data_IF_619653519182
#
_entry.id   IF_619653519182
#
_cell.length_a   1.000
_cell.length_b   1.000
_cell.length_c   1.000
_cell.angle_alpha   90.00
_cell.angle_beta   90.00
_cell.angle_gamma   90.00
#
_symmetry.space_group_name_H-M   'P 1'
#
loop_
_entity.id
_entity.type
_entity.pdbx_description
1 polymer ?
#
# COMPACT_ATOMS: atom_id res chain seq x y z
N UNK A 1 71.06 -28.22 -69.41
CA UNK A 1 69.62 -29.14 -68.95
C UNK A 1 68.68 -28.53 -68.65
N UNK A 2 67.54 -28.71 -68.95
CA UNK A 2 65.92 -27.80 -69.14
C UNK A 2 65.22 -28.75 -70.00
N UNK A 3 64.71 -29.36 -69.41
CA UNK A 3 63.41 -30.54 -69.79
C UNK A 3 62.08 -29.73 -70.41
N UNK A 4 62.05 -30.22 -71.19
CA UNK A 4 60.53 -30.01 -72.03
C UNK A 4 59.53 -29.76 -70.84
N UNK A 5 58.81 -29.04 -70.89
CA UNK A 5 57.32 -28.28 -70.81
C UNK A 5 56.44 -27.32 -71.40
N UNK A 6 56.51 -27.72 -72.43
CA UNK A 6 55.46 -27.41 -73.44
C UNK A 6 54.57 -28.56 -73.52
N UNK A 7 52.89 -28.97 -72.82
CA UNK A 7 52.37 -30.22 -73.84
C UNK A 7 51.10 -29.78 -74.34
N UNK A 8 50.92 -29.79 -75.15
CA UNK A 8 49.69 -29.73 -75.88
C UNK A 8 49.52 -29.16 -77.26
N UNK A 9 48.57 -29.38 -78.18
CA UNK A 9 48.97 -29.47 -79.89
C UNK A 9 49.27 -28.58 -80.68
N UNK A 10 50.23 -27.80 -80.59
CA UNK A 10 50.83 -26.73 -81.16
C UNK A 10 50.50 -27.04 -83.44
N UNK A 11 49.48 -26.24 -83.30
CA UNK A 11 49.09 -25.88 -84.44
C UNK A 11 50.07 -24.62 -85.35
N UNK A 12 50.29 -25.12 -86.24
CA UNK A 12 51.71 -23.99 -87.15
C UNK A 12 51.07 -23.53 -88.64
N UNK A 13 50.69 -22.52 -88.83
CA UNK A 13 50.49 -22.28 -90.06
C UNK A 13 51.74 -22.13 -91.18
N UNK A 14 51.31 -23.22 -92.60
CA UNK A 14 51.97 -23.99 -93.25
C UNK A 14 52.98 -22.98 -94.38
N UNK A 15 52.71 -21.89 -94.27
CA UNK A 15 54.06 -21.49 -94.67
C UNK A 15 54.39 -20.07 -94.69
N UNK A 16 55.56 -19.38 -94.21
CA UNK A 16 56.05 -17.77 -94.06
C UNK A 16 57.84 -18.04 -94.80
N UNK A 17 57.61 -17.94 -96.08
CA UNK A 17 58.52 -17.88 -96.96
C UNK A 17 59.28 -16.63 -96.68
N UNK A 18 60.34 -16.42 -96.35
CA UNK A 18 61.35 -15.44 -95.89
C UNK A 18 62.30 -15.67 -96.84
N UNK A 19 62.40 -15.20 -97.73
CA UNK A 19 63.07 -16.19 -99.23
C UNK A 19 64.53 -15.86 -98.98
N UNK A 20 65.59 -15.77 -98.33
CA UNK A 20 66.58 -15.21 -97.96
C UNK A 20 67.54 -16.03 -97.28
N UNK A 21 67.69 -17.32 -96.25
CA UNK A 21 68.00 -18.16 -95.78
C UNK A 21 67.52 -19.71 -96.32
N UNK A 22 68.82 -19.86 -96.47
CA UNK A 22 68.31 -21.89 -96.39
C UNK A 22 68.90 -22.82 -95.52
N UNK A 23 68.02 -22.93 -94.30
CA UNK A 23 67.56 -23.26 -93.10
C UNK A 23 66.48 -22.89 -92.33
N UNK A 24 65.20 -23.86 -92.45
CA UNK A 24 64.22 -23.23 -91.55
C UNK A 24 64.60 -22.98 -89.62
N UNK A 25 64.06 -21.70 -90.22
CA UNK A 25 64.15 -21.15 -88.66
C UNK A 25 63.29 -21.66 -87.83
N UNK A 26 63.26 -22.67 -87.48
CA UNK A 26 62.49 -22.92 -86.12
C UNK A 26 62.89 -22.09 -85.14
N UNK A 27 62.11 -21.06 -85.10
CA UNK A 27 61.69 -20.26 -83.78
C UNK A 27 60.44 -20.31 -83.23
N UNK A 28 60.43 -21.11 -82.32
CA UNK A 28 58.67 -21.55 -81.79
C UNK A 28 58.19 -20.08 -81.74
N UNK A 29 56.94 -19.73 -81.88
CA UNK A 29 56.72 -18.68 -82.36
C UNK A 29 55.17 -19.16 -81.18
N UNK A 30 55.67 -18.56 -79.93
CA UNK A 30 54.11 -18.50 -78.88
C UNK A 30 52.84 -17.51 -79.61
N UNK A 31 52.23 -18.02 -80.48
CA UNK A 31 50.65 -17.10 -80.68
C UNK A 31 49.82 -17.70 -79.80
N UNK A 32 49.86 -17.00 -78.44
CA UNK A 32 49.04 -16.81 -77.11
C UNK A 32 48.92 -15.23 -77.52
N UNK A 33 47.04 -15.45 -77.50
CA UNK A 33 47.16 -13.99 -78.34
C UNK A 33 47.44 -13.24 -76.70
N UNK A 34 48.84 -12.87 -76.76
CA UNK A 34 49.64 -11.99 -75.33
C UNK A 34 49.56 -10.36 -75.55
N UNK A 35 48.68 -9.83 -76.06
CA UNK A 35 48.78 -8.36 -76.76
C UNK A 35 49.38 -8.25 -78.41
N UNK A 36 48.62 -7.32 -79.15
CA UNK A 36 49.57 -6.66 -80.29
C UNK A 36 50.56 -5.42 -79.85
N UNK A 37 50.78 -5.14 -78.48
CA UNK A 37 51.91 -4.33 -78.28
C UNK A 37 53.19 -5.44 -78.32
N UNK A 38 54.56 -4.43 -78.03
CA UNK A 38 55.58 -5.09 -78.42
C UNK A 38 55.89 -5.76 -76.73
N UNK A 39 55.08 -6.37 -75.83
CA UNK A 39 55.34 -6.98 -74.71
C UNK A 39 56.33 -6.70 -73.84
N UNK A 40 57.22 -5.52 -74.35
CA UNK A 40 58.51 -5.79 -73.38
C UNK A 40 59.02 -4.94 -72.19
N UNK A 41 57.19 -4.47 -71.38
CA UNK A 41 56.88 -4.29 -70.19
C UNK A 41 56.15 -5.49 -69.45
N UNK A 42 55.51 -6.63 -70.18
CA UNK A 42 54.97 -7.92 -69.74
C UNK A 42 56.05 -8.86 -68.58
N UNK A 43 55.95 -8.43 -67.52
CA UNK A 43 57.15 -9.36 -66.55
C UNK A 43 56.26 -9.85 -65.67
N UNK A 44 56.43 -11.17 -65.60
CA UNK A 44 55.91 -12.42 -64.21
C UNK A 44 54.20 -12.38 -63.96
N UNK A 45 54.00 -12.74 -65.03
CA UNK A 45 51.89 -12.94 -65.26
C UNK A 45 52.09 -14.09 -63.79
N UNK A 46 51.43 -13.57 -62.05
CA UNK A 46 51.60 -14.74 -61.63
C UNK A 46 50.31 -15.50 -61.92
N UNK A 47 50.31 -16.53 -61.58
CA UNK A 47 49.12 -18.14 -62.08
C UNK A 47 48.58 -17.87 -60.58
N UNK A 48 46.85 -17.35 -60.55
CA UNK A 48 46.26 -17.52 -59.36
C UNK A 48 45.92 -19.25 -59.11
N UNK A 49 46.17 -19.48 -58.37
CA UNK A 49 45.76 -20.85 -58.15
C UNK A 49 44.91 -21.35 -57.14
N UNK A 50 44.12 -22.20 -56.98
CA UNK A 50 42.87 -22.80 -56.24
C UNK A 50 41.74 -21.48 -56.45
N UNK A 51 41.43 -21.42 -57.37
CA UNK A 51 40.02 -20.58 -58.05
C UNK A 51 38.73 -20.52 -57.48
N UNK A 52 38.40 -20.12 -56.67
CA UNK A 52 36.98 -20.30 -56.09
C UNK A 52 35.92 -19.03 -56.76
N UNK A 53 34.99 -19.17 -57.00
CA UNK A 53 34.19 -18.57 -57.81
C UNK A 53 33.95 -17.34 -56.75
N UNK A 54 33.97 -16.33 -57.16
CA UNK A 54 33.87 -14.81 -57.06
C UNK A 54 34.61 -14.83 -55.95
N UNK A 55 35.95 -15.32 -55.73
CA UNK A 55 36.87 -14.89 -54.90
C UNK A 55 37.68 -13.78 -55.21
N UNK A 56 37.86 -12.84 -54.43
CA UNK A 56 38.58 -11.28 -54.58
C UNK A 56 40.33 -12.35 -54.43
N UNK A 57 40.81 -11.21 -55.20
CA UNK A 57 42.56 -11.90 -55.41
C UNK A 57 43.17 -10.66 -54.35
N UNK A 58 44.10 -11.16 -53.68
CA UNK A 58 44.67 -10.47 -52.73
C UNK A 58 46.43 -10.28 -53.18
N UNK A 59 47.45 -9.83 -52.85
CA UNK A 59 48.59 -9.85 -52.73
C UNK A 59 48.71 -10.72 -51.18
N UNK A 60 50.24 -11.43 -51.12
CA UNK A 60 50.63 -12.38 -50.05
C UNK A 60 51.92 -11.57 -49.63
N UNK A 61 52.00 -11.13 -48.10
CA UNK A 61 52.99 -10.44 -47.50
C UNK A 61 53.58 -9.11 -47.96
N UNK A 62 52.81 -8.71 -49.01
CA UNK A 62 52.56 -7.30 -49.61
C UNK A 62 53.77 -7.27 -50.94
N UNK A 63 53.74 -8.87 -51.29
CA UNK A 63 54.88 -9.15 -52.78
C UNK A 63 53.22 -8.65 -54.04
N UNK A 64 53.73 -7.84 -54.98
CA UNK A 64 52.84 -7.53 -56.22
C UNK A 64 53.14 -9.17 -56.83
N UNK A 65 53.66 -9.22 -56.76
CA UNK A 65 54.09 -10.95 -57.88
C UNK A 65 53.76 -11.88 -57.11
N UNK A 66 52.95 -12.47 -55.86
CA UNK A 66 52.65 -13.26 -55.09
C UNK A 66 51.13 -12.79 -55.14
N UNK A 67 49.84 -13.38 -55.58
CA UNK A 67 48.75 -13.50 -55.76
C UNK A 67 47.87 -14.34 -55.48
N UNK A 68 46.81 -14.66 -54.20
CA UNK A 68 46.50 -15.54 -53.97
C UNK A 68 44.60 -15.20 -54.12
N UNK A 69 43.69 -16.30 -54.26
CA UNK A 69 42.44 -16.20 -54.09
C UNK A 69 41.81 -16.50 -53.00
N UNK A 70 41.30 -15.57 -52.23
CA UNK A 70 40.65 -15.56 -50.94
C UNK A 70 39.19 -16.55 -51.18
N UNK A 71 39.65 -17.57 -50.61
CA UNK A 71 38.35 -18.45 -50.45
C UNK A 71 37.16 -17.84 -49.64
N UNK A 72 37.63 -17.19 -48.71
CA UNK A 72 36.93 -16.95 -47.51
C UNK A 72 36.37 -14.86 -47.90
N UNK A 73 36.72 -15.13 -49.07
CA UNK A 73 36.59 -13.48 -49.68
C UNK A 73 35.69 -13.31 -51.04
N UNK A 74 34.55 -13.27 -50.97
CA UNK A 74 33.90 -13.75 -52.09
C UNK A 74 32.93 -12.26 -52.31
N UNK A 75 32.42 -11.86 -54.06
CA UNK A 75 31.77 -10.95 -54.22
C UNK A 75 31.29 -11.09 -55.45
N UNK A 76 29.84 -11.22 -55.69
CA UNK A 76 29.19 -11.42 -56.50
C UNK A 76 28.69 -10.28 -57.46
N UNK A 77 29.19 -9.04 -57.72
CA UNK A 77 28.59 -8.06 -57.65
C UNK A 77 27.27 -7.56 -57.05
N UNK A 78 26.92 -8.20 -56.08
CA UNK A 78 26.02 -7.08 -55.37
C UNK A 78 26.36 -8.09 -53.96
N UNK A 79 26.65 -8.74 -53.10
CA UNK A 79 27.24 -8.80 -52.08
C UNK A 79 28.30 -9.51 -52.16
N UNK A 80 29.37 -9.04 -50.70
CA UNK A 80 30.82 -9.12 -50.60
C UNK A 80 30.58 -10.29 -49.40
N UNK A 81 30.53 -11.44 -49.26
CA UNK A 81 30.55 -12.28 -48.26
C UNK A 81 32.08 -12.60 -47.59
N UNK A 82 31.90 -12.66 -46.29
CA UNK A 82 33.43 -12.79 -45.81
C UNK A 82 33.07 -14.15 -44.48
N UNK A 83 34.04 -14.70 -44.68
CA UNK A 83 33.73 -16.20 -43.95
C UNK A 83 34.87 -16.01 -42.99
N UNK A 84 34.47 -15.74 -42.06
CA UNK A 84 35.34 -15.24 -40.63
C UNK A 84 35.03 -14.01 -39.81
N UNK A 85 36.15 -13.53 -39.38
CA UNK A 85 35.94 -12.40 -38.11
C UNK A 85 36.25 -11.13 -39.48
N UNK A 86 35.88 -9.81 -39.02
CA UNK A 86 36.18 -8.66 -39.72
C UNK A 86 36.45 -7.44 -38.17
N UNK A 87 37.79 -7.16 -38.62
CA UNK A 87 38.74 -6.38 -37.45
C UNK A 87 38.52 -5.18 -38.31
N UNK A 88 37.87 -4.00 -37.81
CA UNK A 88 38.11 -2.86 -38.31
C UNK A 88 38.53 -1.69 -36.98
N UNK A 89 39.55 -1.02 -37.54
CA UNK A 89 40.63 -0.22 -36.38
C UNK A 89 39.68 1.03 -36.21
N UNK A 90 38.99 1.56 -36.97
CA UNK A 90 38.01 2.67 -36.54
C UNK A 90 36.31 2.84 -36.66
N UNK A 91 35.55 1.71 -37.50
CA UNK A 91 34.65 1.21 -36.71
C UNK A 91 33.81 0.72 -38.66
N UNK A 92 32.64 0.56 -38.50
CA UNK A 92 32.02 -0.11 -39.16
C UNK A 92 30.28 1.33 -39.45
N UNK A 93 30.06 1.37 -40.98
CA UNK A 93 29.01 2.28 -41.04
C UNK A 93 27.98 1.39 -41.46
N UNK A 94 27.23 0.85 -41.29
CA UNK A 94 26.22 0.01 -41.89
C UNK A 94 24.54 0.57 -41.43
N UNK A 95 23.84 0.50 -42.27
CA UNK A 95 21.95 0.64 -42.57
C UNK A 95 21.96 -0.07 -41.29
N UNK A 96 22.35 -1.59 -40.56
CA UNK A 96 21.53 -2.77 -39.85
C UNK A 96 23.02 -3.18 -39.34
N UNK A 97 23.05 -3.82 -38.78
CA UNK A 97 23.76 -5.34 -37.86
C UNK A 97 22.95 -6.25 -37.91
N UNK A 98 22.77 -7.37 -38.70
CA UNK A 98 22.24 -8.98 -38.28
C UNK A 98 22.86 -9.68 -37.68
N UNK A 99 22.50 -10.22 -36.81
CA UNK A 99 23.60 -11.20 -35.36
C UNK A 99 22.25 -11.79 -33.91
N UNK A 100 23.11 -12.12 -33.56
CA UNK A 100 22.15 -12.44 -32.23
C UNK A 100 22.42 -11.88 -30.85
N UNK A 101 23.67 -10.91 -31.52
CA UNK A 101 24.23 -9.46 -30.63
C UNK A 101 24.75 -9.98 -29.50
N UNK A 102 25.22 -11.10 -29.27
CA UNK A 102 26.59 -11.60 -27.92
C UNK A 102 27.28 -11.01 -27.70
N UNK A 103 27.73 -10.90 -28.90
CA UNK A 103 29.91 -9.90 -29.39
C UNK A 103 29.47 -8.41 -28.97
N UNK A 104 28.29 -7.59 -28.98
CA UNK A 104 27.93 -6.04 -29.30
C UNK A 104 27.95 -5.81 -27.79
N UNK A 105 29.44 -5.70 -27.66
CA UNK A 105 30.18 -5.18 -26.10
C UNK A 105 30.60 -3.96 -26.35
N UNK A 106 30.60 -2.93 -25.57
CA UNK A 106 31.00 -1.51 -26.14
C UNK A 106 30.53 -0.96 -26.71
N UNK A 107 29.67 -0.71 -26.87
CA UNK A 107 28.85 0.38 -27.34
C UNK A 107 28.76 1.37 -25.84
N UNK A 108 29.17 1.97 -26.41
CA UNK A 108 28.68 2.99 -25.46
C UNK A 108 27.66 4.27 -26.27
N UNK A 109 26.56 4.93 -25.83
CA UNK A 109 25.87 5.44 -26.34
C UNK A 109 26.24 6.97 -26.93
N UNK A 110 27.35 6.70 -28.30
CA UNK A 110 27.81 8.15 -28.31
C UNK A 110 26.43 8.66 -29.17
N UNK A 111 25.94 10.09 -28.80
CA UNK A 111 25.55 11.01 -29.58
C UNK A 111 24.58 10.95 -30.29
N UNK A 112 23.58 12.20 -29.82
CA UNK A 112 22.47 12.35 -30.13
C UNK A 112 21.66 11.33 -31.42
N UNK A 113 20.76 10.66 -30.66
CA UNK A 113 19.73 9.92 -31.35
C UNK A 113 19.83 8.47 -31.81
N UNK A 114 18.93 7.65 -31.30
CA UNK A 114 17.74 6.44 -31.63
C UNK A 114 18.07 5.27 -30.85
N UNK A 115 18.46 5.36 -29.29
CA UNK A 115 18.55 3.42 -28.89
C UNK A 115 17.86 4.01 -27.24
N UNK A 116 17.02 2.61 -27.19
CA UNK A 116 16.56 2.55 -26.70
C UNK A 116 16.63 3.10 -25.14
N UNK A 117 17.99 2.36 -25.05
CA UNK A 117 18.86 2.99 -23.98
C UNK A 117 20.08 4.08 -24.21
N UNK A 118 20.37 4.76 -23.31
CA UNK A 118 21.38 5.67 -23.04
C UNK A 118 22.04 5.90 -22.25
N UNK A 119 23.26 5.53 -22.15
CA UNK A 119 24.39 5.68 -20.95
C UNK A 119 24.58 7.19 -20.93
N UNK A 120 24.55 7.45 -19.62
CA UNK A 120 25.20 8.82 -19.03
C UNK A 120 26.32 8.39 -18.68
N UNK A 121 26.84 7.35 -17.81
CA UNK A 121 28.11 7.04 -17.56
C UNK A 121 28.13 5.50 -16.77
N UNK A 122 29.15 5.15 -16.86
CA UNK A 122 29.28 3.70 -16.48
C UNK A 122 28.77 3.28 -15.12
N UNK A 123 27.73 4.09 -14.33
CA UNK A 123 26.84 3.67 -13.55
C UNK A 123 25.07 3.75 -13.49
N UNK A 124 25.18 4.62 -14.89
CA UNK A 124 23.92 5.36 -15.27
C UNK A 124 23.35 4.62 -16.49
N UNK A 125 22.28 4.52 -16.65
CA UNK A 125 21.67 4.66 -17.83
C UNK A 125 20.40 4.62 -18.35
N UNK A 126 19.89 5.59 -19.18
CA UNK A 126 18.46 6.06 -19.15
C UNK A 126 17.83 5.66 -20.36
N UNK A 127 16.09 5.21 -20.13
CA UNK A 127 15.63 5.18 -21.79
C UNK A 127 14.65 6.59 -21.76
N UNK A 128 14.62 6.61 -23.39
CA UNK A 128 14.40 7.81 -23.77
C UNK A 128 12.70 7.70 -24.66
N UNK A 129 12.89 5.68 -24.19
CA UNK A 129 11.19 5.30 -24.91
C UNK A 129 10.59 4.87 -23.88
N UNK A 130 9.61 4.18 -23.88
CA UNK A 130 8.88 3.24 -23.30
C UNK A 130 9.71 1.85 -23.23
N UNK A 131 9.91 1.08 -22.17
CA UNK A 131 10.24 -0.32 -22.13
C UNK A 131 9.29 -1.33 -21.95
N UNK A 132 9.06 -2.08 -22.94
CA UNK A 132 8.08 -3.56 -22.96
C UNK A 132 9.07 -4.50 -22.12
N UNK A 133 8.74 -4.95 -20.66
CA UNK A 133 9.63 -5.86 -20.26
C UNK A 133 8.95 -7.27 -20.37
N UNK A 134 9.27 -8.12 -21.08
CA UNK A 134 8.01 -9.31 -21.00
C UNK A 134 7.60 -9.68 -22.38
N UNK A 135 6.64 -10.98 -22.87
CA UNK A 135 5.97 -10.75 -23.69
C UNK A 135 4.19 -10.47 -23.82
N UNK A 136 3.49 -10.47 -24.96
CA UNK A 136 2.07 -11.06 -24.53
C UNK A 136 1.45 -12.18 -24.31
N UNK A 137 2.72 -12.97 -24.01
CA UNK A 137 1.91 -14.57 -23.66
C UNK A 137 2.49 -14.68 -22.07
N UNK A 138 1.79 -15.78 -21.46
CA UNK A 138 2.54 -15.70 -20.18
C UNK A 138 4.01 -15.58 -19.30
N UNK A 139 4.72 -14.37 -18.98
CA UNK A 139 6.08 -14.21 -18.85
C UNK A 139 6.54 -15.26 -18.48
N UNK A 140 7.73 -16.26 -18.76
CA UNK A 140 8.31 -17.24 -18.35
C UNK A 140 9.52 -16.58 -17.30
N UNK A 141 9.69 -15.61 -16.92
CA UNK A 141 10.81 -14.98 -16.06
C UNK A 141 10.24 -13.54 -15.24
N UNK A 142 10.58 -13.88 -13.79
CA UNK A 142 10.47 -12.74 -13.24
C UNK A 142 11.61 -11.58 -13.78
N UNK A 143 11.04 -9.89 -14.09
CA UNK A 143 11.90 -8.85 -13.70
C UNK A 143 12.43 -8.89 -12.20
N UNK A 144 13.38 -9.13 -11.89
CA UNK A 144 14.00 -8.68 -10.97
C UNK A 144 15.24 -7.72 -10.92
N UNK A 145 14.49 -6.62 -9.45
CA UNK A 145 15.60 -5.44 -9.53
C UNK A 145 15.81 -5.94 -7.93
N UNK A 146 17.48 -6.47 -8.19
CA UNK A 146 18.48 -6.04 -6.49
C UNK A 146 18.80 -4.71 -6.47
N UNK A 147 17.74 -4.25 -5.97
CA UNK A 147 18.24 -2.68 -5.17
C UNK A 147 16.74 -2.33 -5.02
N UNK A 148 16.48 -1.08 -5.19
CA UNK A 148 15.99 -0.05 -4.82
C UNK A 148 14.88 0.13 -6.43
N UNK A 149 13.56 0.23 -6.23
CA UNK A 149 13.00 0.36 -7.68
C UNK A 149 12.37 1.97 -6.87
N UNK A 150 12.32 2.98 -7.71
CA UNK A 150 11.43 4.05 -7.50
C UNK A 150 11.07 4.54 -8.69
N UNK A 151 9.66 5.02 -8.57
CA UNK A 151 8.44 5.07 -9.27
C UNK A 151 8.12 6.50 -8.90
N UNK A 152 8.11 7.85 -9.77
CA UNK A 152 8.23 9.49 -9.26
C UNK A 152 6.50 9.22 -9.52
N UNK A 153 5.85 8.21 -10.55
CA UNK A 153 4.46 8.70 -10.83
C UNK A 153 3.51 7.05 -10.32
N UNK A 154 2.91 6.88 -10.93
CA UNK A 154 2.25 6.07 -11.14
C UNK A 154 2.16 4.50 -11.13
N UNK A 155 2.46 3.65 -9.87
CA UNK A 155 2.55 2.37 -10.02
C UNK A 155 1.14 1.16 -10.02
N UNK A 156 0.97 0.70 -11.71
CA UNK A 156 -0.45 -0.24 -11.22
C UNK A 156 -0.11 -1.83 -11.54
N UNK A 157 -0.44 -1.98 -9.92
CA UNK A 157 -0.12 -3.62 -10.57
C UNK A 157 -1.43 -4.37 -10.21
N UNK A 158 -1.87 -5.08 -11.34
CA UNK A 158 -3.04 -5.94 -11.95
C UNK A 158 -3.16 -7.26 -10.89
N UNK A 159 -2.41 -7.82 -9.92
CA UNK A 159 -1.64 -8.72 -9.33
C UNK A 159 -1.91 -8.01 -8.12
N UNK A 160 -1.16 -9.08 -7.14
CA UNK A 160 -1.28 -8.82 -6.08
C UNK A 160 0.30 -8.30 -5.84
N UNK A 161 0.08 -7.27 -4.70
CA UNK A 161 1.14 -6.96 -4.21
C UNK A 161 2.03 -7.95 -2.82
N UNK A 162 3.04 -8.20 -2.93
CA UNK A 162 3.36 -8.92 -1.55
C UNK A 162 4.89 -8.04 -0.71
N UNK A 163 4.56 -7.88 0.03
CA UNK A 163 5.75 -7.27 0.96
C UNK A 163 6.29 -8.19 2.18
N UNK A 164 7.19 -8.93 2.75
CA UNK A 164 7.67 -9.03 3.57
C UNK A 164 8.14 -8.54 4.16
N UNK A 165 8.55 -7.04 4.20
CA UNK A 165 8.68 -5.88 5.09
C UNK A 165 7.45 -5.31 5.39
N UNK A 166 7.87 -4.38 5.98
CA UNK A 166 6.70 -2.73 6.26
C UNK A 166 6.13 -2.01 4.78
N UNK A 167 5.32 -2.02 4.88
CA UNK A 167 4.76 -1.23 4.07
C UNK A 167 4.30 0.56 4.83
N UNK A 168 4.82 1.26 4.46
CA UNK A 168 4.82 2.68 4.62
C UNK A 168 4.33 3.41 3.76
N UNK A 169 3.11 4.11 4.08
CA UNK A 169 1.94 4.92 3.17
C UNK A 169 1.73 6.48 3.73
N UNK A 170 2.49 7.39 3.17
CA UNK A 170 1.93 8.92 3.58
C UNK A 170 0.48 9.24 2.97
N UNK A 171 0.17 8.44 2.15
CA UNK A 171 -1.17 8.87 1.90
C UNK A 171 -2.41 7.78 2.71
N UNK A 172 -3.98 7.71 1.87
CA UNK A 172 -4.67 6.83 1.89
C UNK A 172 -4.45 5.43 1.75
N UNK A 173 -5.21 4.66 2.34
CA UNK A 173 -5.54 3.36 1.62
C UNK A 173 -7.16 3.51 1.08
N UNK A 174 -7.80 3.15 0.11
CA UNK A 174 -8.43 3.13 -0.76
C UNK A 174 -8.89 2.00 -1.56
N UNK A 175 -9.93 1.55 -0.82
CA UNK A 175 -10.93 0.10 -2.37
C UNK A 175 -11.53 1.02 -3.27
N UNK A 176 -11.10 0.36 -5.00
CA UNK A 176 -11.56 1.03 -5.80
C UNK A 176 -13.24 0.98 -5.81
N UNK A 177 -13.73 -0.24 -4.84
CA UNK A 177 -14.99 -0.45 -4.47
C UNK A 177 -15.59 -0.08 -3.48
N UNK A 178 -16.45 0.56 -3.12
CA UNK A 178 -16.99 0.49 -1.67
C UNK A 178 -17.66 -0.71 -0.82
N UNK A 179 -17.07 -1.04 0.33
CA UNK A 179 -17.72 -2.15 1.26
C UNK A 179 -17.85 -3.38 0.46
N UNK A 180 -17.11 -3.98 -0.80
CA UNK A 180 -16.18 -5.05 -1.35
C UNK A 180 -14.78 -5.78 -0.75
N UNK A 181 -13.86 -4.68 -0.12
CA UNK A 181 -12.67 -5.40 0.88
C UNK A 181 -12.32 -5.41 2.11
N UNK A 182 -11.62 -6.69 2.69
CA UNK A 182 -11.31 -6.36 4.10
C UNK A 182 -10.05 -6.13 4.61
N UNK A 183 -10.14 -5.87 5.37
CA UNK A 183 -8.70 -5.30 6.02
C UNK A 183 -8.11 -6.53 6.44
N UNK A 184 -7.68 -7.80 6.22
CA UNK A 184 -7.37 -8.92 6.68
C UNK A 184 -8.14 -10.31 5.96
N UNK A 185 -7.67 -11.31 7.05
CA UNK A 185 -9.30 -12.76 7.09
C UNK A 185 -9.18 -13.14 8.19
N UNK A 186 -9.77 -13.76 8.15
CA UNK A 186 -10.17 -15.29 9.33
C UNK A 186 -8.58 -15.61 9.69
N UNK A 187 -7.80 -16.04 8.88
CA UNK A 187 -6.71 -17.21 8.63
C UNK A 187 -5.47 -15.97 8.69
N UNK A 188 -5.99 -14.42 8.36
CA UNK A 188 -4.88 -13.68 8.69
C UNK A 188 -5.26 -12.39 9.09
N UNK A 189 -5.76 -12.51 10.48
CA UNK A 189 -6.32 -11.34 10.97
C UNK A 189 -4.92 -10.21 11.38
N UNK A 190 -5.62 -8.72 11.53
CA UNK A 190 -3.96 -7.79 11.91
C UNK A 190 -3.99 -8.35 13.46
N UNK A 191 -3.03 -8.61 13.99
CA UNK A 191 -2.26 -8.22 15.37
C UNK A 191 -3.32 -7.11 16.44
N UNK A 192 -2.92 -6.01 16.13
CA UNK A 192 -3.60 -5.05 16.42
C UNK A 192 -3.46 -3.65 15.33
N UNK A 193 -4.85 -3.06 15.59
CA UNK A 193 -4.76 -2.07 14.88
C UNK A 193 -4.54 -0.45 15.93
N UNK A 194 -3.55 0.12 15.63
CA UNK A 194 -3.40 1.52 16.31
C UNK A 194 -3.73 2.67 15.92
N UNK A 195 -4.36 3.43 16.21
CA UNK A 195 -5.33 4.80 15.39
C UNK A 195 -5.10 5.33 16.71
N UNK A 196 -4.43 7.04 16.63
CA UNK A 196 -3.88 7.71 17.51
C UNK A 196 -4.99 9.00 17.48
N UNK A 197 -5.63 9.49 16.90
CA UNK A 197 -5.96 11.25 17.57
C UNK A 197 -7.56 11.27 17.11
N UNK A 198 -8.15 10.07 16.30
CA UNK A 198 -9.71 10.61 16.33
C UNK A 198 -10.78 9.55 16.35
N UNK A 199 -10.56 8.46 14.90
CA UNK A 199 -11.97 7.51 15.41
C UNK A 199 -11.27 6.17 14.37
N UNK A 200 -12.56 5.18 14.53
CA UNK A 200 -12.37 4.27 13.44
C UNK A 200 -13.93 4.18 13.13
N UNK A 201 -14.51 4.43 11.37
CA UNK A 201 -15.87 4.57 11.41
C UNK A 201 -16.29 3.03 11.07
N UNK A 202 -17.66 3.10 11.35
CA UNK A 202 -18.65 1.96 10.96
C UNK A 202 -19.62 2.27 10.22
N UNK A 203 -19.39 2.70 8.76
CA UNK A 203 -20.55 2.95 8.14
C UNK A 203 -20.90 4.99 8.26
N UNK A 204 -22.00 5.03 8.92
CA UNK A 204 -22.05 6.67 8.96
C UNK A 204 -21.86 6.59 10.54
N UNK A 205 -21.52 5.71 11.78
CA UNK A 205 -21.19 5.68 12.90
C UNK A 205 -20.09 5.52 12.86
N UNK A 206 -19.51 5.97 13.99
CA UNK A 206 -17.81 6.42 14.87
C UNK A 206 -17.58 5.80 15.96
N UNK A 207 -16.58 4.65 16.36
CA UNK A 207 -15.77 4.47 17.25
C UNK A 207 -14.83 5.43 17.23
N UNK A 208 -15.13 6.39 18.62
CA UNK A 208 -14.11 8.01 18.90
C UNK A 208 -13.63 7.76 20.21
N UNK A 209 -12.12 7.96 20.55
CA UNK A 209 -11.96 8.29 22.03
C UNK A 209 -12.01 10.10 22.27
N UNK A 210 -12.57 10.53 23.67
CA UNK A 210 -12.41 11.89 23.60
C UNK A 210 -13.08 11.84 25.17
N UNK A 211 -12.20 12.98 25.71
CA UNK A 211 -12.17 12.82 27.45
C UNK A 211 -11.54 11.79 27.90
N UNK A 212 -10.69 10.90 27.81
CA UNK A 212 -10.29 9.64 28.07
C UNK A 212 -11.35 8.59 27.98
N UNK A 213 -12.51 8.67 27.32
CA UNK A 213 -13.77 7.82 27.21
C UNK A 213 -13.79 7.28 25.73
N UNK A 214 -14.67 6.24 25.77
CA UNK A 214 -14.85 5.25 24.50
C UNK A 214 -15.91 5.91 24.18
N UNK A 215 -16.15 6.54 23.17
CA UNK A 215 -17.61 7.09 22.62
C UNK A 215 -18.12 5.79 21.04
N UNK A 216 -19.47 5.17 21.34
CA UNK A 216 -19.79 4.61 19.95
C UNK A 216 -20.98 5.60 19.46
N UNK A 217 -21.14 5.31 18.25
CA UNK A 217 -21.77 6.50 17.44
C UNK A 217 -21.65 8.13 17.16
N UNK A 218 -22.31 8.38 16.79
CA UNK A 218 -21.53 10.56 16.46
C UNK A 218 -23.01 11.34 17.08
N UNK A 219 -22.87 10.49 18.43
CA UNK A 219 -24.03 11.06 19.25
C UNK A 219 -25.52 11.10 19.17
N UNK A 220 -26.46 9.97 18.52
CA UNK A 220 -27.52 9.60 17.95
C UNK A 220 -28.18 9.33 19.00
N UNK A 221 -29.04 9.83 19.49
CA UNK A 221 -30.47 9.58 20.56
C UNK A 221 -30.68 8.15 20.44
N UNK A 222 -30.47 8.06 18.73
CA UNK A 222 -31.63 6.53 18.40
C UNK A 222 -30.55 5.21 18.61
N UNK A 223 -28.88 5.37 18.86
CA UNK A 223 -28.64 4.43 18.89
C UNK A 223 -27.47 3.77 19.84
N UNK A 224 -28.12 3.03 20.89
CA UNK A 224 -28.04 2.36 21.87
C UNK A 224 -26.71 1.34 21.82
N UNK A 225 -26.58 0.97 22.54
CA UNK A 225 -25.28 -0.56 22.66
C UNK A 225 -26.45 -1.66 22.99
N UNK A 226 -26.91 -2.18 21.48
CA UNK A 226 -27.27 -3.81 21.69
C UNK A 226 -26.58 -4.81 21.93
N UNK A 227 -26.03 -4.76 23.24
CA UNK A 227 -25.21 -6.04 23.99
C UNK A 227 -26.51 -6.98 24.61
N UNK A 228 -25.86 -8.06 24.44
CA UNK A 228 -26.48 -9.37 25.51
C UNK A 228 -26.24 -8.84 26.83
N UNK A 229 -25.04 -8.53 27.15
CA UNK A 229 -24.90 -8.38 28.54
C UNK A 229 -24.01 -7.05 28.39
N UNK A 230 -23.94 -5.74 29.22
CA UNK A 230 -22.85 -5.14 30.11
C UNK A 230 -22.26 -5.29 31.02
N UNK A 231 -20.71 -5.34 31.51
CA UNK A 231 -20.39 -5.81 32.98
C UNK A 231 -19.37 -4.62 33.49
N UNK A 232 -20.14 -3.96 34.32
CA UNK A 232 -19.37 -3.00 34.67
C UNK A 232 -18.73 -3.50 36.29
N UNK A 233 -17.23 -3.16 35.97
CA UNK A 233 -16.08 -3.86 37.03
C UNK A 233 -16.06 -2.78 38.24
N UNK A 234 -15.75 -3.18 39.27
CA UNK A 234 -15.08 -1.42 40.60
C UNK A 234 -16.60 -0.96 40.77
N UNK A 235 -16.18 0.16 39.71
CA UNK A 235 -16.80 0.90 40.24
C UNK A 235 -18.28 1.21 40.02
N UNK A 236 -18.97 1.28 38.83
CA UNK A 236 -20.50 0.85 38.31
C UNK A 236 -20.46 2.07 37.26
N UNK A 237 -22.05 2.44 37.49
CA UNK A 237 -21.79 3.62 36.45
C UNK A 237 -22.16 5.16 37.31
N UNK A 238 -20.89 5.80 37.47
CA UNK A 238 -20.53 7.12 37.80
C UNK A 238 -21.40 7.88 36.79
N UNK A 239 -22.07 9.38 37.43
CA UNK A 239 -22.96 9.91 37.20
C UNK A 239 -22.69 11.47 37.51
N UNK A 240 -22.54 12.56 36.91
CA UNK A 240 -22.76 13.41 37.60
C UNK A 240 -23.77 14.43 38.51
N UNK A 241 -23.67 14.88 38.46
CA UNK A 241 -25.05 15.55 39.80
C UNK A 241 -25.84 15.89 38.90
N UNK A 242 -27.38 15.68 39.14
CA UNK A 242 -28.64 16.35 38.27
C UNK A 242 -28.78 15.61 37.10
N UNK A 243 -27.88 14.44 36.75
CA UNK A 243 -28.12 13.61 35.84
C UNK A 243 -28.93 12.29 36.00
N UNK A 244 -29.34 11.47 35.38
CA UNK A 244 -30.85 10.35 35.65
C UNK A 244 -30.01 9.40 35.26
N UNK A 245 -29.88 8.08 36.05
CA UNK A 245 -29.79 6.47 35.48
C UNK A 245 -31.16 6.14 34.99
N UNK A 246 -31.86 7.08 33.31
CA UNK A 246 -33.04 6.00 32.93
C UNK A 246 -32.75 4.70 32.54
N UNK A 247 -33.67 4.09 33.21
CA UNK A 247 -33.82 2.27 33.04
C UNK A 247 -35.27 2.42 32.16
N UNK A 248 -35.32 1.97 30.82
CA UNK A 248 -36.65 1.44 29.91
C UNK A 248 -36.57 -0.06 30.10
N UNK A 249 -36.57 -0.46 31.01
CA UNK A 249 -36.85 -2.37 31.14
C UNK A 249 -38.00 -2.28 31.89
N UNK A 250 -38.49 -4.12 30.98
CA UNK A 250 -39.53 -4.37 31.38
C UNK A 250 -39.85 -4.96 33.16
N UNK A 251 -38.82 -5.11 33.25
CA UNK A 251 -38.38 -5.34 35.03
C UNK A 251 -36.77 -5.28 35.02
N UNK A 252 -36.57 -4.89 36.74
CA UNK A 252 -35.57 -4.86 37.23
C UNK A 252 -35.15 -5.70 38.27
N UNK A 253 -34.26 -6.78 37.76
CA UNK A 253 -34.12 -7.95 38.77
C UNK A 253 -32.76 -7.27 39.55
N UNK A 254 -32.48 -7.50 41.08
CA UNK A 254 -31.48 -7.51 42.04
C UNK A 254 -31.20 -8.58 42.74
N UNK A 255 -29.93 -8.93 42.78
CA UNK A 255 -29.71 -10.20 43.38
C UNK A 255 -29.13 -10.16 44.83
N UNK A 256 -28.74 -8.80 45.03
CA UNK A 256 -28.63 -7.71 46.14
C UNK A 256 -29.24 -6.95 46.79
N UNK A 257 -28.84 -6.99 47.83
CA UNK A 257 -29.79 -5.36 48.60
C UNK A 257 -29.11 -3.90 47.77
N UNK A 258 -30.83 -3.39 47.71
CA UNK A 258 -29.87 -1.85 47.85
C UNK A 258 -29.65 -1.01 48.69
N UNK A 259 -28.18 -0.45 48.42
CA UNK A 259 -28.30 0.28 49.30
C UNK A 259 -28.25 2.00 49.23
N UNK A 260 -28.46 2.76 49.76
CA UNK A 260 -29.10 4.22 50.12
C UNK A 260 -28.38 4.36 50.93
N UNK A 261 -28.08 6.48 50.14
CA UNK A 261 -27.64 7.55 50.90
C UNK A 261 -28.54 7.80 52.26
N UNK A 262 -28.11 6.72 53.40
CA UNK A 262 -28.27 7.30 54.68
C UNK A 262 -28.46 8.61 55.39
N UNK A 263 -29.20 9.82 55.47
CA UNK A 263 -29.15 10.87 56.03
C UNK A 263 -29.51 10.98 57.41
N UNK A 264 -28.50 11.62 58.38
CA UNK A 264 -28.66 11.38 59.89
C UNK A 264 -28.99 12.16 60.19
N UNK A 265 -30.14 12.81 60.85
CA UNK A 265 -30.52 14.42 61.72
C UNK A 265 -31.14 14.24 63.26
N UNK A 266 -30.70 15.28 64.06
CA UNK A 266 -30.57 16.10 65.27
C UNK A 266 -30.91 17.44 65.83
N UNK A 267 -31.71 18.04 64.47
CA UNK A 267 -31.92 19.22 64.46
C UNK A 267 -32.74 19.63 63.28
N UNK A 268 -33.42 20.78 63.15
CA UNK A 268 -34.49 20.90 62.19
C UNK A 268 -33.10 20.72 60.95
N UNK A 269 -34.08 19.93 59.70
CA UNK A 269 -33.22 19.88 58.44
C UNK A 269 -33.86 19.93 57.57
N UNK A 270 -33.75 20.67 56.82
CA UNK A 270 -34.05 20.52 55.07
C UNK A 270 -33.81 19.82 54.72
N UNK A 271 -34.82 18.84 53.97
CA UNK A 271 -34.50 17.67 53.08
C UNK A 271 -33.91 17.91 51.87
N UNK A 272 -33.79 17.30 51.08
CA UNK A 272 -32.55 17.87 49.88
C UNK A 272 -33.27 17.03 49.03
N UNK A 273 -33.10 17.16 47.69
CA UNK A 273 -33.56 16.11 46.21
C UNK A 273 -32.62 15.35 46.51
N UNK A 274 -31.58 15.12 46.76
CA UNK A 274 -30.81 13.60 47.05
C UNK A 274 -30.96 13.08 48.03
N UNK A 275 -31.57 13.50 48.77
CA UNK A 275 -32.24 12.48 50.55
C UNK A 275 -33.16 11.12 49.80
N UNK A 276 -33.00 10.20 50.65
CA UNK A 276 -33.88 9.19 49.79
C UNK A 276 -34.19 8.53 51.87
N UNK A 277 -33.22 8.09 52.25
CA UNK A 277 -33.74 7.79 53.82
C UNK A 277 -33.14 8.65 54.25
N UNK A 278 -33.99 8.98 55.40
CA UNK A 278 -33.26 10.33 56.57
C UNK A 278 -33.93 9.83 58.01
N UNK A 279 -32.86 9.87 58.69
CA UNK A 279 -32.96 8.79 59.86
C UNK A 279 -32.86 9.94 61.44
N UNK A 280 -33.56 10.17 61.59
CA UNK A 280 -33.93 10.98 63.06
C UNK A 280 -33.27 10.83 64.54
N UNK A 281 -32.43 11.01 65.16
CA UNK A 281 -31.84 10.54 66.11
C UNK A 281 -32.73 11.63 67.50
N UNK A 282 -33.96 11.53 67.28
CA UNK A 282 -34.84 11.57 68.59
C UNK A 282 -34.59 11.48 69.80
N UNK A 283 -34.11 10.70 70.31
CA UNK A 283 -33.23 10.32 71.45
C UNK A 283 -31.97 11.16 71.61
N UNK A 284 -31.38 12.05 71.28
CA UNK A 284 -30.71 13.29 71.07
C UNK A 284 -31.31 14.41 71.52
N UNK A 285 -32.59 14.58 71.31
CA UNK A 285 -33.23 15.81 70.96
C UNK A 285 -33.66 16.29 72.69
N UNK A 286 -33.43 17.68 72.68
CA UNK A 286 -34.10 18.33 74.02
C UNK A 286 -35.35 19.17 73.69
N UNK A 287 -35.87 19.50 72.11
CA UNK A 287 -37.14 20.05 71.89
C UNK A 287 -37.66 19.47 70.84
N UNK A 288 -38.62 19.88 70.46
CA UNK A 288 -39.49 18.85 68.98
C UNK A 288 -38.65 20.25 67.44
N UNK A 289 -38.14 19.10 66.79
CA UNK A 289 -37.50 19.49 65.70
C UNK A 289 -38.63 19.53 64.65
N UNK A 290 -38.49 20.53 63.08
CA UNK A 290 -39.00 20.29 62.11
C UNK A 290 -37.89 20.26 61.49
N UNK A 291 -38.86 18.58 60.26
CA UNK A 291 -38.11 18.28 58.90
C UNK A 291 -38.57 19.21 57.47
N UNK A 292 -38.22 20.12 57.13
CA UNK A 292 -38.96 20.56 55.83
C UNK A 292 -38.75 19.96 54.81
N UNK A 293 -39.62 20.00 54.07
CA UNK A 293 -39.85 18.97 52.51
C UNK A 293 -39.55 20.07 51.71
N UNK A 294 -38.65 19.65 50.12
CA UNK A 294 -38.12 20.60 49.51
C UNK A 294 -39.24 21.20 48.64
N UNK A 295 -39.15 21.88 47.93
CA UNK A 295 -40.49 22.56 46.99
C UNK A 295 -40.31 21.45 46.26
N UNK A 296 -41.77 20.86 45.98
CA UNK A 296 -42.39 19.97 44.98
C UNK A 296 -42.29 19.83 43.78
N UNK A 297 -42.00 21.52 43.14
CA UNK A 297 -41.98 21.67 41.46
C UNK A 297 -40.32 21.24 40.96
N UNK A 298 -39.23 21.45 42.47
CA UNK A 298 -38.23 20.96 41.77
C UNK A 298 -37.59 19.56 41.83
N UNK A 299 -38.41 18.89 42.11
CA UNK A 299 -38.64 17.31 42.21
C UNK A 299 -38.90 16.66 41.44
N UNK A 300 -38.38 15.16 40.88
CA UNK A 300 -39.01 14.69 39.84
C UNK A 300 -40.29 14.03 40.30
N UNK A 301 -41.49 13.78 39.36
CA UNK A 301 -43.05 13.08 39.42
C UNK A 301 -42.35 11.80 40.31
N UNK A 302 -42.95 11.35 41.31
CA UNK A 302 -42.84 9.89 41.75
C UNK A 302 -41.23 10.18 42.94
N UNK A 303 -40.70 11.06 42.77
CA UNK A 303 -39.73 10.75 43.91
C UNK A 303 -40.07 10.69 45.41
N UNK A 304 -39.55 10.00 46.11
CA UNK A 304 -40.06 9.47 47.48
C UNK A 304 -39.06 9.27 48.54
N UNK A 305 -39.48 9.63 49.56
CA UNK A 305 -38.65 9.92 50.83
C UNK A 305 -39.30 8.98 52.06
N UNK A 306 -38.34 8.94 52.86
CA UNK A 306 -38.33 7.42 53.58
C UNK A 306 -37.54 8.26 54.97
N UNK A 307 -38.74 8.73 55.92
CA UNK A 307 -38.23 9.47 57.05
C UNK A 307 -38.65 8.54 58.52
N UNK A 308 -37.70 7.97 59.05
CA UNK A 308 -37.94 7.35 60.17
C UNK A 308 -36.89 7.77 61.51
N UNK A 309 -38.35 7.85 62.86
CA UNK A 309 -37.64 8.00 64.09
C UNK A 309 -37.13 6.61 64.26
N UNK A 310 -35.69 6.80 64.53
CA UNK A 310 -34.37 6.05 64.78
C UNK A 310 -34.35 6.31 66.91
N UNK A 311 -34.24 6.93 66.87
CA UNK A 311 -34.04 7.44 68.36
C UNK A 311 -35.09 7.15 69.19
N UNK A 312 -36.22 6.67 68.80
CA UNK A 312 -37.99 5.95 69.57
C UNK A 312 -38.48 7.43 70.71
N UNK A 313 -37.75 8.37 70.71
CA UNK A 313 -38.20 9.80 71.57
C UNK A 313 -39.71 10.76 70.91
N UNK A 314 -39.73 10.04 69.53
CA UNK A 314 -40.45 11.34 69.18
C UNK A 314 -42.28 11.24 69.35
N UNK A 315 -42.60 10.82 70.96
CA UNK A 315 -43.61 10.92 72.02
C UNK A 315 -42.98 12.02 72.64
N UNK A 316 -41.41 12.44 72.87
CA UNK A 316 -41.35 13.23 73.64
C UNK A 316 -41.03 14.70 73.01
N UNK A 317 -40.18 14.37 71.93
CA UNK A 317 -40.09 15.82 71.11
C UNK A 317 -40.75 15.42 69.74
N UNK A 318 -41.96 15.34 69.57
CA UNK A 318 -42.72 15.37 68.00
C UNK A 318 -42.09 16.26 66.91
N UNK A 319 -41.90 15.19 66.32
CA UNK A 319 -40.81 15.62 65.02
C UNK A 319 -42.11 15.78 63.59
N UNK A 320 -42.02 17.39 63.50
CA UNK A 320 -42.94 18.03 62.29
C UNK A 320 -42.55 18.00 61.00
N UNK A 321 -42.80 16.79 60.26
CA UNK A 321 -42.72 17.24 58.72
C UNK A 321 -43.26 18.47 57.89
N UNK A 322 -43.20 19.27 57.25
CA UNK A 322 -43.56 20.47 57.30
C UNK A 322 -43.59 20.93 55.53
N UNK A 323 -44.27 21.17 54.94
CA UNK A 323 -43.68 21.69 53.04
C UNK A 323 -43.06 22.79 53.36
N UNK A 324 -42.17 22.94 52.29
CA UNK A 324 -42.46 24.45 51.71
C UNK A 324 -43.36 25.28 51.17
N UNK A 325 -43.49 26.55 51.11
CA UNK A 325 -44.22 27.65 50.75
C UNK A 325 -45.76 26.61 50.62
N UNK A 326 -46.62 26.73 49.86
CA UNK A 326 -47.92 26.31 49.78
C UNK A 326 -48.62 24.63 49.31
N UNK A 327 -46.77 23.99 49.30
CA UNK A 327 -47.45 23.00 49.17
C UNK A 327 -48.12 21.81 50.28
N UNK A 328 -48.33 20.82 50.07
CA UNK A 328 -49.59 20.19 50.83
C UNK A 328 -49.12 18.55 50.37
N UNK A 329 -49.14 18.16 51.74
CA UNK A 329 -48.99 16.52 52.35
C UNK A 329 -50.98 15.83 52.79
N UNK A 330 -50.75 15.30 51.76
CA UNK A 330 -52.57 14.86 51.53
C UNK A 330 -53.37 15.62 52.16
N UNK A 331 -53.65 17.17 51.73
CA UNK A 331 -54.00 18.16 51.37
C UNK A 331 -53.82 19.24 53.04
N UNK A 332 -53.26 18.29 53.94
CA UNK A 332 -52.26 19.20 55.52
C UNK A 332 -51.33 20.35 54.70
N UNK A 333 -50.79 21.36 55.68
CA UNK A 333 -48.99 21.88 55.28
C UNK A 333 -48.26 20.94 56.02
N UNK A 334 -48.65 20.57 56.82
CA UNK A 334 -47.32 19.56 57.94
C UNK A 334 -47.94 18.22 58.97
N UNK A 335 -47.90 17.29 58.67
CA UNK A 335 -47.58 16.37 59.90
C UNK A 335 -46.65 15.88 60.84
N UNK A 336 -46.79 15.45 61.84
CA UNK A 336 -46.45 15.12 62.91
C UNK A 336 -46.68 14.12 63.21
N UNK A 337 -45.18 13.11 63.74
CA UNK A 337 -44.38 12.14 64.20
C UNK A 337 -44.88 11.88 65.61
N UNK A 338 -45.41 11.04 66.13
CA UNK A 338 -45.45 11.57 67.81
C UNK A 338 -45.16 10.02 68.28
N UNK A 339 -45.23 9.07 67.17
CA UNK A 339 -45.25 7.55 67.89
C UNK A 339 -43.38 7.10 67.97
N UNK A 340 -42.87 6.78 69.27
CA UNK A 340 -41.73 6.19 69.21
C UNK A 340 -41.28 5.22 68.00
N UNK A 341 -40.04 5.18 67.32
CA UNK A 341 -39.88 4.93 66.11
C UNK A 341 -40.70 4.82 65.24
N UNK A 342 -41.75 5.66 65.11
CA UNK A 342 -42.21 5.76 63.96
C UNK A 342 -41.23 6.03 62.63
N UNK A 343 -42.21 5.63 61.57
CA UNK A 343 -41.88 5.72 59.83
C UNK A 343 -42.51 5.96 59.08
N UNK A 344 -42.41 7.01 58.42
CA UNK A 344 -43.46 7.77 57.25
C UNK A 344 -42.39 7.59 55.97
N UNK A 345 -43.65 6.75 54.61
CA UNK A 345 -42.70 7.34 53.15
C UNK A 345 -43.82 8.19 52.21
N UNK A 346 -43.15 8.96 51.93
CA UNK A 346 -44.19 10.41 50.80
C UNK A 346 -43.56 10.09 49.80
N UNK A 347 -44.37 10.29 48.44
CA UNK A 347 -43.89 10.47 47.38
C UNK A 347 -44.75 11.68 47.13
N UNK A 348 -43.50 12.40 45.76
CA UNK A 348 -44.13 13.97 45.10
C UNK A 348 -44.70 13.80 43.74
N UNK A 349 -45.54 14.69 43.69
CA UNK A 349 -45.81 14.64 42.43
C UNK A 349 -45.43 15.41 40.96
N UNK A 350 -44.20 16.37 41.78
CA UNK A 350 -43.18 17.12 41.13
C UNK A 350 -43.90 18.05 40.19
N UNK A 351 -44.77 18.95 40.96
CA UNK A 351 -45.71 19.93 40.83
C UNK A 351 -45.77 20.87 42.36
N UNK A 352 -46.83 20.26 43.04
CA UNK A 352 -47.28 20.93 44.56
C UNK A 352 -47.63 19.96 45.40
N UNK A 353 -47.40 18.90 45.56
CA UNK A 353 -48.08 17.65 46.46
C UNK A 353 -47.12 17.02 46.80
N UNK A 354 -47.49 16.09 48.30
CA UNK A 354 -47.14 14.92 48.54
C UNK A 354 -47.93 13.65 49.06
N UNK A 355 -47.75 12.85 48.88
CA UNK A 355 -48.81 11.98 49.08
C UNK A 355 -48.22 10.81 50.19
N UNK A 356 -49.13 10.86 51.24
CA UNK A 356 -48.39 9.25 52.56
C UNK A 356 -48.51 7.69 52.31
N UNK A 357 -47.68 6.92 51.77
CA UNK A 357 -47.42 5.21 51.27
C UNK A 357 -48.35 4.51 52.44
#
# INVERSE_FOLDING_TARGET
>A
MAYNAVSGTIITSQDLNAGWFDGSLTANTVSGNLSTSDGASVINIPRVSNATNNAVITNVGGDANSLVCESNLTFDGSLLTITGDVTASVGISASYFMGDGSGLTGISAGGSGGGIFTEVNGTKAYTTSSIQVGSSDTPAYTLSVAGTAMVSGTYIVTGNIHCTGALHLDGNFFPATANVHDLGSAAKPWRNLYVSSSTIYFGTDTLSVSNDNLKFGSGSTVKGFDVGFMNFKNNGIFMDQGRLFKLRAYQIQMFGGIGYVRKVVADDYLIRDVDYLVGIQSDTLTSSITLTLPDAAGLLNGQTFVIKDEGGSANTYPVTIACTGSDIIDGQTSIVLESPYAAIQLYCNGLNKYFIC
#
